data_IF_007707162101
#
_entry.id   IF_007707162101
#
_cell.length_a   1.000
_cell.length_b   1.000
_cell.length_c   1.000
_cell.angle_alpha   90.00
_cell.angle_beta   90.00
_cell.angle_gamma   90.00
#
_symmetry.space_group_name_H-M   'P 1'
#
loop_
_entity.id
_entity.type
_entity.pdbx_description
1 polymer ?
#
# COMPACT_ATOMS: atom_id res chain seq x y z
N UNK A 1 12.80 -49.84 26.49
CA UNK A 1 13.48 -48.37 26.79
C UNK A 1 12.34 -47.59 25.70
N UNK A 2 11.87 -46.67 26.47
CA UNK A 2 10.66 -45.65 25.96
C UNK A 2 11.52 -44.60 25.30
N UNK A 3 11.36 -44.42 23.69
CA UNK A 3 12.17 -42.95 23.07
C UNK A 3 10.80 -42.18 22.91
N UNK A 4 10.65 -41.04 23.28
CA UNK A 4 10.10 -39.50 22.99
C UNK A 4 10.96 -38.97 21.95
N UNK A 5 10.27 -38.30 21.01
CA UNK A 5 10.71 -37.48 19.92
C UNK A 5 9.58 -36.59 19.54
N UNK A 6 10.07 -35.20 19.66
CA UNK A 6 10.28 -34.14 19.32
C UNK A 6 10.29 -33.87 17.98
N UNK A 7 9.49 -34.01 17.01
CA UNK A 7 9.93 -33.04 15.32
C UNK A 7 9.53 -31.92 15.47
N UNK A 8 9.88 -30.63 15.44
CA UNK A 8 10.49 -29.40 15.31
C UNK A 8 10.44 -28.99 13.70
N UNK A 9 9.82 -28.28 13.39
CA UNK A 9 9.61 -28.02 11.54
C UNK A 9 9.92 -26.33 11.19
N UNK A 10 10.97 -25.62 10.75
CA UNK A 10 10.76 -24.55 10.88
C UNK A 10 10.73 -23.91 9.36
N UNK A 11 9.66 -23.27 9.10
CA UNK A 11 9.00 -22.50 8.13
C UNK A 11 9.78 -21.30 7.50
N UNK A 12 10.11 -20.63 6.35
CA UNK A 12 10.43 -19.12 6.02
C UNK A 12 9.49 -18.51 6.26
N UNK A 13 9.83 -17.64 6.71
CA UNK A 13 8.95 -16.16 6.94
C UNK A 13 8.93 -15.55 5.63
N UNK A 14 7.49 -15.67 4.67
CA UNK A 14 8.03 -14.56 3.11
C UNK A 14 6.93 -13.70 3.32
N UNK A 15 8.13 -12.47 2.83
CA UNK A 15 7.37 -11.23 2.82
C UNK A 15 6.26 -11.50 1.39
N UNK A 16 5.32 -10.78 1.56
CA UNK A 16 4.40 -10.38 0.75
C UNK A 16 2.88 -9.45 0.79
N UNK A 17 2.61 -8.74 -0.07
CA UNK A 17 1.82 -7.75 -0.03
C UNK A 17 0.62 -7.54 -1.33
N UNK A 18 -0.88 -7.23 -0.68
CA UNK A 18 -1.47 -6.92 -1.91
C UNK A 18 -1.86 -5.17 -1.61
N UNK A 19 -1.78 -4.67 -2.36
CA UNK A 19 -2.25 -3.07 -2.00
C UNK A 19 -3.85 -2.38 -3.25
N UNK A 20 -4.58 -2.32 -2.07
CA UNK A 20 -5.57 -1.80 -2.86
C UNK A 20 -5.70 -0.01 -2.28
N UNK A 21 -5.92 0.52 -4.00
CA UNK A 21 -5.71 1.88 -4.35
C UNK A 21 -7.39 2.39 -4.22
N UNK A 22 -8.30 2.81 -3.69
CA UNK A 22 -9.58 3.86 -4.13
C UNK A 22 -9.27 5.41 -4.79
N UNK A 23 -10.38 5.59 -5.01
CA UNK A 23 -10.37 6.99 -5.42
C UNK A 23 -11.59 7.05 -5.26
N UNK A 24 -11.72 8.24 -4.24
CA UNK A 24 -13.38 9.29 -4.19
C UNK A 24 -13.46 10.13 -5.52
N UNK A 25 -11.91 10.83 -5.56
CA UNK A 25 -12.38 11.58 -7.08
C UNK A 25 -11.17 11.56 -7.64
N UNK A 26 -11.58 11.08 -9.14
CA UNK A 26 -10.76 10.60 -9.89
C UNK A 26 -10.54 11.74 -11.49
N UNK A 27 -11.27 12.92 -11.11
CA UNK A 27 -11.53 13.53 -12.72
C UNK A 27 -12.30 14.92 -12.15
N UNK A 28 -11.44 16.42 -12.62
CA UNK A 28 -11.18 17.58 -12.28
C UNK A 28 -10.59 18.11 -13.07
N UNK A 29 -10.87 19.65 -13.06
CA UNK A 29 -10.47 20.55 -13.70
C UNK A 29 -8.89 20.77 -13.31
N UNK A 30 -8.70 21.82 -14.58
CA UNK A 30 -7.16 22.45 -13.65
C UNK A 30 -7.10 23.44 -12.98
N UNK A 31 -6.26 23.08 -11.72
CA UNK A 31 -6.14 23.58 -10.25
C UNK A 31 -7.06 23.15 -9.33
N UNK A 32 -7.96 21.44 -9.84
CA UNK A 32 -8.18 20.69 -8.86
C UNK A 32 -7.45 19.92 -8.21
N UNK A 33 -7.92 19.10 -7.02
CA UNK A 33 -7.35 17.77 -6.78
C UNK A 33 -7.99 16.22 -6.49
N UNK A 34 -7.44 15.17 -7.61
CA UNK A 34 -8.01 14.01 -7.42
C UNK A 34 -7.08 13.38 -6.29
N UNK A 35 -8.25 12.77 -5.33
CA UNK A 35 -7.86 12.12 -3.83
C UNK A 35 -8.74 10.83 -3.61
N UNK A 36 -8.27 9.37 -2.75
CA UNK A 36 -8.89 8.60 -2.02
C UNK A 36 -8.07 8.21 -0.92
N UNK A 37 -7.76 6.89 -0.73
CA UNK A 37 -7.12 6.44 -0.08
C UNK A 37 -6.51 5.29 -0.49
N UNK A 38 -5.45 4.34 0.34
CA UNK A 38 -4.85 3.03 0.18
C UNK A 38 -4.74 2.31 0.96
N UNK A 39 -4.99 0.74 0.92
CA UNK A 39 -4.62 -0.28 2.27
C UNK A 39 -3.78 -0.69 1.80
N UNK A 40 -3.04 -1.75 2.90
CA UNK A 40 -2.10 -2.38 3.24
C UNK A 40 -2.37 -3.92 3.14
N UNK A 41 -2.78 -4.79 2.75
CA UNK A 41 -2.68 -5.92 3.51
C UNK A 41 -1.78 -6.81 2.99
N UNK A 42 -0.73 -7.77 3.71
CA UNK A 42 0.05 -8.35 4.15
C UNK A 42 -0.14 -10.15 3.96
N UNK A 43 -0.08 -10.49 2.87
CA UNK A 43 -0.76 -11.76 2.27
C UNK A 43 0.94 -12.69 2.75
N UNK A 44 2.20 -12.28 3.65
CA UNK A 44 3.30 -12.83 3.77
C UNK A 44 2.74 -13.92 4.70
N UNK A 45 4.10 -14.76 5.31
CA UNK A 45 3.80 -15.99 6.79
C UNK A 45 4.19 -14.87 7.94
N UNK A 46 4.94 -13.93 7.95
CA UNK A 46 5.55 -13.02 9.17
C UNK A 46 5.18 -11.92 9.01
N UNK A 47 5.01 -10.75 10.20
CA UNK A 47 5.49 -9.25 10.43
C UNK A 47 6.04 -8.92 9.61
N UNK A 48 5.40 -7.56 8.49
CA UNK A 48 6.45 -6.96 7.68
C UNK A 48 6.19 -5.11 7.33
N UNK A 49 7.14 -4.57 7.63
CA UNK A 49 7.28 -3.18 7.48
C UNK A 49 7.25 -2.55 6.03
N UNK A 50 6.04 -2.23 5.57
CA UNK A 50 5.69 -1.44 4.29
C UNK A 50 6.03 -0.22 4.11
N UNK A 51 7.03 -0.05 3.16
CA UNK A 51 7.43 1.86 2.91
C UNK A 51 6.86 1.90 1.53
N UNK A 52 5.71 3.06 1.50
CA UNK A 52 4.93 3.46 0.27
C UNK A 52 5.13 4.63 0.23
N UNK A 53 5.52 5.02 -1.42
CA UNK A 53 5.84 6.69 -1.41
C UNK A 53 5.12 6.71 -2.96
N UNK A 54 4.86 7.62 -3.21
CA UNK A 54 4.24 8.26 -4.55
C UNK A 54 5.46 8.05 -5.64
N UNK A 55 5.50 7.86 -7.10
CA UNK A 55 6.21 8.00 -8.12
C UNK A 55 5.70 9.15 -9.07
N UNK A 56 7.14 9.85 -9.19
CA UNK A 56 6.63 10.76 -10.35
C UNK A 56 5.33 12.06 -10.38
N UNK A 57 4.94 11.60 -9.44
CA UNK A 57 4.16 13.03 -8.56
C UNK A 57 4.14 12.86 -7.47
N UNK A 58 4.28 14.14 -6.61
CA UNK A 58 3.96 14.07 -5.33
C UNK A 58 2.61 13.97 -5.20
N UNK A 59 1.64 12.90 -4.41
CA UNK A 59 0.53 12.49 -4.15
C UNK A 59 0.24 12.94 -2.65
N UNK A 60 1.33 13.37 -1.94
CA UNK A 60 1.36 13.33 -0.22
C UNK A 60 1.46 11.99 0.40
N UNK A 61 1.49 11.05 -0.53
CA UNK A 61 1.60 9.54 0.28
C UNK A 61 3.19 9.24 -0.07
N UNK A 62 3.29 9.10 1.72
CA UNK A 62 4.92 8.77 2.11
C UNK A 62 4.61 8.21 3.39
N UNK A 63 4.78 6.70 3.56
CA UNK A 63 3.84 5.85 4.46
C UNK A 63 4.82 4.74 5.00
N UNK A 64 5.65 4.56 6.69
CA UNK A 64 6.11 3.82 6.67
C UNK A 64 4.99 2.86 7.96
N UNK A 65 4.97 1.24 7.76
CA UNK A 65 4.10 0.81 8.61
C UNK A 65 4.16 -0.58 8.84
N UNK A 66 4.24 -0.88 10.28
CA UNK A 66 4.19 -2.36 10.47
C UNK A 66 2.82 -2.99 10.25
N UNK A 67 2.47 -4.27 9.55
CA UNK A 67 0.98 -4.91 9.65
C UNK A 67 1.77 -6.84 9.71
N UNK A 68 1.23 -7.26 10.62
CA UNK A 68 1.18 -8.58 10.85
C UNK A 68 0.51 -9.32 9.69
N UNK A 69 0.90 -10.83 9.65
CA UNK A 69 0.87 -11.70 8.36
C UNK A 69 -1.19 -12.01 8.77
N UNK A 70 -1.57 -11.81 7.64
CA UNK A 70 -2.72 -11.87 7.05
C UNK A 70 -3.69 -10.62 7.55
N UNK A 71 -3.31 -9.21 8.22
CA UNK A 71 -3.49 -8.50 8.44
C UNK A 71 -3.53 -7.23 7.14
N UNK A 72 -4.51 -6.24 7.50
CA UNK A 72 -4.88 -5.00 6.97
C UNK A 72 -4.28 -3.57 7.78
N UNK A 73 -3.44 -2.88 6.28
CA UNK A 73 -3.33 -1.95 7.63
C UNK A 73 -4.51 -0.58 8.15
N UNK A 74 -4.62 0.69 8.37
CA UNK A 74 -5.31 1.24 8.40
C UNK A 74 -5.45 1.99 6.87
N UNK A 75 -6.29 2.44 6.87
CA UNK A 75 -6.26 3.61 5.19
C UNK A 75 -5.95 4.88 5.57
N UNK A 76 -4.93 4.46 4.08
CA UNK A 76 -3.88 6.04 4.26
C UNK A 76 -4.56 7.04 2.95
N UNK A 77 -4.90 8.65 3.63
CA UNK A 77 -5.47 9.26 2.39
C UNK A 77 -4.00 9.48 1.03
N UNK A 78 -4.36 9.88 -0.25
CA UNK A 78 -3.16 10.52 -1.00
C UNK A 78 -4.06 11.73 -1.53
N UNK A 79 -3.48 12.40 -1.73
CA UNK A 79 -4.34 13.33 -2.84
C UNK A 79 -2.89 14.07 -3.62
N UNK A 80 -3.30 14.17 -5.10
CA UNK A 80 -2.65 14.66 -5.97
C UNK A 80 -2.91 16.18 -6.97
N UNK A 81 -2.37 17.01 -6.89
CA UNK A 81 -3.00 18.42 -7.32
C UNK A 81 -2.45 18.22 -8.72
N UNK A 82 -3.63 18.80 -9.18
CA UNK A 82 -3.30 19.17 -11.13
C UNK A 82 -3.23 20.33 -11.14
N UNK A 83 -2.74 20.59 -12.11
CA UNK A 83 -1.47 22.16 -12.48
C UNK A 83 -2.88 22.94 -13.34
N UNK A 84 -2.97 24.17 -12.75
CA UNK A 84 -3.52 25.21 -13.61
C UNK A 84 -3.77 25.02 -15.36
N UNK A 85 -2.57 24.99 -15.65
CA UNK A 85 -2.37 24.74 -16.84
C UNK A 85 -2.63 23.45 -17.46
N UNK A 86 -2.80 22.22 -16.66
CA UNK A 86 -2.97 21.21 -17.39
C UNK A 86 -3.17 20.79 -18.31
N UNK A 87 -3.25 20.37 -19.57
CA UNK A 87 -4.16 20.10 -20.09
C UNK A 87 -4.72 18.52 -20.03
N UNK A 88 -5.82 18.57 -20.56
CA UNK A 88 -7.17 17.51 -20.62
C UNK A 88 -6.31 16.21 -21.01
N UNK A 89 -6.83 14.94 -20.21
CA UNK A 89 -5.80 13.87 -20.80
C UNK A 89 -6.00 12.81 -19.61
N UNK A 90 -5.89 11.12 -19.50
CA UNK A 90 -5.28 10.53 -18.71
C UNK A 90 -4.07 10.64 -18.25
N UNK A 91 -3.83 10.67 -17.07
CA UNK A 91 -2.31 10.60 -16.36
C UNK A 91 -2.62 9.73 -15.12
N UNK A 92 -2.20 8.40 -15.55
CA UNK A 92 -1.37 7.42 -14.33
C UNK A 92 -0.61 8.07 -13.64
N UNK A 93 -1.19 7.23 -11.88
CA UNK A 93 -0.26 7.32 -11.34
C UNK A 93 0.39 5.95 -10.72
N UNK A 94 1.15 5.45 -10.41
CA UNK A 94 1.67 4.72 -10.45
C UNK A 94 2.78 4.57 -8.76
#
# INVERSE_FOLDING_TARGET
>A
SVSDALNITIEPVVASATLELSSDVNSVKPGGAVYGTLKITNTGSGEDNFSIASVGIDCGLDVSVVVGAGQTSDAFGWSCPVANDASAGLKSIS
#
